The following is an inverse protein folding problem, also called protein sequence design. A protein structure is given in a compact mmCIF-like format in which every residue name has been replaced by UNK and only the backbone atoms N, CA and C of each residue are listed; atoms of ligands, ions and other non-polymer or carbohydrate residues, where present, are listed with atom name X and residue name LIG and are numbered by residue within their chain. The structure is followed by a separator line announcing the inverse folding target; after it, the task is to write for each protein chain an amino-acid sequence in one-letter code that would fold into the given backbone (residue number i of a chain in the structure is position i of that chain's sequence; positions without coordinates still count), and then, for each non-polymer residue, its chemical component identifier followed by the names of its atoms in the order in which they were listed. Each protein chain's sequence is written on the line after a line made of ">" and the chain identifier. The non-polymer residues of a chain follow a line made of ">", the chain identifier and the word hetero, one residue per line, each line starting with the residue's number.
data_IF_279261466883
#
_entry.id   IF_279261466883
#
_cell.length_a   1.000
_cell.length_b   1.000
_cell.length_c   1.000
_cell.angle_alpha   90.00
_cell.angle_beta   90.00
_cell.angle_gamma   90.00
#
_symmetry.space_group_name_H-M   'P 1'
#
loop_
_entity.id
_entity.type
_entity.pdbx_description
1 polymer ?
#
# COMPACT_ATOMS: atom_id res chain seq x y z
N UNK A 1 -2.71 6.87 38.66
CA UNK A 1 -1.93 8.38 38.03
C UNK A 1 -0.76 7.70 37.41
N UNK A 2 -0.39 6.49 35.91
CA UNK A 2 0.12 5.96 35.73
C UNK A 2 0.54 6.52 34.10
N UNK A 3 0.44 7.00 33.55
CA UNK A 3 1.50 6.68 32.31
C UNK A 3 0.56 7.72 31.34
N UNK A 4 -0.15 8.67 31.17
CA UNK A 4 0.16 9.57 30.05
C UNK A 4 0.93 9.66 28.77
N UNK A 5 1.71 8.72 28.41
CA UNK A 5 2.90 8.54 27.53
C UNK A 5 2.96 7.98 26.87
N UNK A 6 1.65 7.18 26.14
CA UNK A 6 1.29 6.36 25.04
C UNK A 6 0.59 7.19 23.99
N UNK A 7 0.70 8.66 23.44
CA UNK A 7 0.27 9.52 22.50
C UNK A 7 1.46 9.62 21.36
N UNK A 8 2.35 8.91 21.35
CA UNK A 8 3.16 8.68 19.87
C UNK A 8 2.15 8.65 19.02
N UNK A 9 2.42 9.43 17.68
CA UNK A 9 1.66 9.86 16.92
C UNK A 9 0.49 8.42 16.51
N UNK A 10 -0.65 8.52 16.68
CA UNK A 10 -1.76 7.71 16.08
C UNK A 10 -0.98 6.78 14.78
N UNK A 11 -0.79 7.54 13.85
CA UNK A 11 -0.25 6.71 12.33
C UNK A 11 0.86 6.35 12.67
N UNK A 12 1.81 6.53 13.17
CA UNK A 12 3.37 6.02 13.53
C UNK A 12 3.54 4.42 12.76
N UNK A 13 4.48 4.15 11.71
CA UNK A 13 4.52 2.85 11.29
C UNK A 13 5.03 1.97 12.24
N UNK A 14 4.67 0.95 12.28
CA UNK A 14 5.50 -0.30 13.27
C UNK A 14 6.59 -1.02 12.82
N UNK A 15 7.92 -1.07 13.28
CA UNK A 15 8.86 -1.31 12.73
C UNK A 15 8.93 -2.66 11.65
N UNK A 16 9.67 -2.60 10.52
CA UNK A 16 9.40 -4.23 9.65
C UNK A 16 10.77 -4.91 10.12
N UNK A 17 10.43 -5.54 11.55
CA UNK A 17 11.41 -6.68 11.23
C UNK A 17 11.62 -7.11 10.57
N UNK A 18 12.65 -8.27 11.47
CA UNK A 18 13.48 -9.46 10.64
C UNK A 18 12.17 -10.51 10.24
N UNK A 19 11.66 -10.87 10.81
CA UNK A 19 10.10 -12.26 10.80
C UNK A 19 9.13 -11.35 9.85
N UNK A 20 9.00 -10.45 9.69
CA UNK A 20 8.20 -9.59 8.54
C UNK A 20 8.79 -9.97 7.22
N UNK A 21 10.24 -9.44 7.04
CA UNK A 21 10.75 -10.10 5.48
C UNK A 21 10.88 -11.04 5.33
N UNK A 22 11.44 -11.84 6.28
CA UNK A 22 11.61 -13.59 6.18
C UNK A 22 10.20 -13.73 5.43
N UNK A 23 8.80 -13.61 6.08
CA UNK A 23 7.31 -14.00 5.40
C UNK A 23 7.23 -13.54 4.20
N UNK A 24 7.74 -12.51 3.91
CA UNK A 24 7.65 -11.96 2.82
C UNK A 24 8.62 -13.03 1.37
N UNK A 25 9.93 -13.07 1.86
CA UNK A 25 10.65 -13.81 0.92
C UNK A 25 9.66 -14.71 0.93
N UNK A 26 9.21 -15.67 1.96
CA UNK A 26 8.66 -17.51 1.64
C UNK A 26 7.64 -17.03 0.84
N UNK A 27 6.98 -16.27 1.25
CA UNK A 27 5.52 -15.97 0.17
C UNK A 27 6.30 -15.47 -1.39
N UNK A 28 7.42 -15.40 -1.51
CA UNK A 28 7.32 -14.34 -2.85
C UNK A 28 7.65 -15.49 -3.92
N UNK A 29 7.53 -16.68 -3.98
CA UNK A 29 7.50 -17.91 -4.96
C UNK A 29 6.02 -18.07 -5.36
N UNK A 30 5.20 -18.41 -4.37
CA UNK A 30 3.64 -18.23 -4.64
C UNK A 30 3.08 -17.11 -5.01
N UNK A 31 3.42 -15.78 -4.76
CA UNK A 31 3.14 -14.58 -5.56
C UNK A 31 3.55 -14.04 -6.80
N UNK A 32 4.70 -15.47 -7.35
CA UNK A 32 5.38 -15.23 -8.71
C UNK A 32 4.54 -15.98 -9.62
N UNK A 33 4.28 -17.73 -9.34
CA UNK A 33 3.45 -18.75 -9.67
C UNK A 33 2.09 -17.66 -9.65
N UNK A 34 1.15 -17.00 -8.34
CA UNK A 34 -0.19 -16.63 -8.83
C UNK A 34 0.02 -15.43 -9.39
N UNK A 35 0.72 -14.76 -10.17
CA UNK A 35 0.85 -14.15 -10.91
C UNK A 35 1.57 -14.09 -12.15
N UNK A 36 1.09 -15.94 -12.58
CA UNK A 36 1.35 -16.32 -13.90
C UNK A 36 3.13 -16.37 -14.02
N UNK A 37 3.90 -16.05 -13.10
CA UNK A 37 4.94 -16.22 -13.71
C UNK A 37 6.02 -14.76 -13.62
N UNK A 38 4.78 -13.63 -14.07
CA UNK A 38 5.21 -12.28 -14.32
C UNK A 38 5.51 -11.53 -12.50
N UNK A 39 6.81 -10.82 -12.70
CA UNK A 39 6.76 -9.92 -11.60
C UNK A 39 5.90 -8.59 -11.83
N UNK A 40 4.90 -8.56 -10.59
CA UNK A 40 4.08 -7.06 -10.50
C UNK A 40 4.55 -6.58 -9.42
N UNK A 41 4.66 -5.62 -9.75
CA UNK A 41 5.63 -4.54 -8.39
C UNK A 41 4.35 -3.38 -7.94
N UNK A 42 3.46 -4.46 -7.47
CA UNK A 42 2.19 -4.09 -6.61
C UNK A 42 2.66 -4.26 -4.92
N UNK A 43 2.35 -2.52 -4.35
CA UNK A 43 2.19 -2.58 -2.92
C UNK A 43 0.78 -4.02 -2.53
N UNK A 44 1.76 -4.68 -1.52
CA UNK A 44 0.67 -6.10 -0.66
C UNK A 44 0.49 -5.61 0.40
N UNK A 45 -0.73 -5.79 0.71
CA UNK A 45 -0.90 -5.55 2.13
C UNK A 45 -1.33 -6.95 2.69
N UNK A 46 -0.55 -7.40 3.26
CA UNK A 46 -0.16 -8.77 4.05
C UNK A 46 -0.78 -8.75 5.27
N UNK A 47 -1.54 -9.74 6.28
CA UNK A 47 -2.04 -9.29 7.48
C UNK A 47 -1.00 -9.39 8.33
N UNK A 48 0.52 -9.76 8.07
CA UNK A 48 1.95 -9.77 8.82
C UNK A 48 2.40 -8.46 8.25
N UNK A 49 2.43 -7.52 6.74
CA UNK A 49 2.95 -6.23 7.00
C UNK A 49 2.17 -4.90 7.00
N UNK A 50 0.62 -5.24 7.72
CA UNK A 50 0.00 -4.27 7.67
C UNK A 50 -0.24 -4.11 8.93
N UNK A 51 -0.56 -3.29 9.84
CA UNK A 51 -1.73 -3.06 11.31
C UNK A 51 -3.00 -2.30 11.37
N UNK A 52 -3.62 -2.49 11.79
CA UNK A 52 -4.81 -1.65 12.28
C UNK A 52 -4.68 -0.08 13.00
N UNK A 53 -4.80 0.96 11.93
CA UNK A 53 -5.09 2.10 13.26
C UNK A 53 -6.22 2.97 13.00
N UNK A 54 -5.87 3.75 13.74
CA UNK A 54 -7.68 4.43 14.71
C UNK A 54 -7.81 5.28 12.98
N UNK A 55 -9.16 4.83 12.57
CA UNK A 55 -9.87 5.74 11.39
C UNK A 55 -9.69 7.24 11.59
N UNK A 56 -10.25 7.56 13.02
CA UNK A 56 -10.55 8.74 13.30
C UNK A 56 -9.43 9.63 13.36
N UNK A 57 -8.11 9.35 13.15
CA UNK A 57 -6.39 10.18 12.93
C UNK A 57 -6.52 10.29 11.70
N UNK A 58 -7.42 9.66 10.85
CA UNK A 58 -6.94 9.93 9.42
C UNK A 58 -7.37 11.35 8.49
N UNK A 59 -6.45 12.22 8.70
CA UNK A 59 -6.53 13.67 8.28
C UNK A 59 -7.81 13.06 6.42
N UNK A 60 -9.14 13.41 6.35
CA UNK A 60 -9.64 13.16 5.51
C UNK A 60 -9.43 14.35 4.19
N UNK A 61 -8.73 15.49 4.67
CA UNK A 61 -8.40 16.42 3.32
C UNK A 61 -6.54 16.14 2.41
N UNK A 62 -6.41 15.51 3.17
CA UNK A 62 -4.90 14.20 2.80
C UNK A 62 -5.05 13.51 2.39
N UNK A 63 -6.08 12.81 2.52
CA UNK A 63 -6.76 11.17 1.72
C UNK A 63 -7.02 11.27 0.25
N UNK A 64 -6.30 10.42 -0.37
CA UNK A 64 -6.85 10.07 -2.03
C UNK A 64 -7.81 9.08 -1.95
N UNK A 65 -9.13 9.52 -2.78
CA UNK A 65 -9.84 8.41 -2.95
C UNK A 65 -9.97 7.85 -4.04
N UNK A 66 -9.72 6.72 -4.23
CA UNK A 66 -9.73 5.73 -5.67
C UNK A 66 -10.73 5.20 -6.05
N UNK A 67 -11.58 5.28 -6.87
CA UNK A 67 -13.12 5.09 -7.59
C UNK A 67 -12.61 3.76 -7.32
N UNK A 68 -14.00 2.76 -6.95
CA UNK A 68 -14.12 1.13 -7.46
C UNK A 68 -14.05 1.96 -8.63
N UNK A 69 -13.96 -0.41 -8.79
CA UNK A 69 -13.74 -0.94 -10.51
C UNK A 69 -15.01 -2.19 -10.53
N UNK A 70 -15.97 -1.43 -11.69
CA UNK A 70 -17.29 -2.01 -11.78
C UNK A 70 -16.73 -3.32 -12.35
N UNK A 71 -17.71 -4.36 -11.94
CA UNK A 71 -17.26 -6.04 -12.51
C UNK A 71 -15.99 -6.61 -11.73
N UNK A 72 -15.70 -5.81 -10.67
CA UNK A 72 -14.42 -6.57 -9.99
C UNK A 72 -15.91 -7.23 -8.79
N UNK A 73 -15.12 -8.63 -8.22
CA UNK A 73 -15.94 -9.58 -7.28
C UNK A 73 -14.81 -8.99 -6.17
N UNK A 74 -15.63 -8.43 -4.72
CA UNK A 74 -14.99 -8.73 -3.44
C UNK A 74 -14.26 -9.72 -3.39
N UNK A 75 -13.04 -9.68 -2.75
CA UNK A 75 -12.00 -10.96 -2.51
C UNK A 75 -11.47 -10.38 -0.93
N UNK A 76 -11.61 -11.55 -0.21
CA UNK A 76 -11.45 -11.84 0.74
C UNK A 76 -9.84 -11.71 0.98
N UNK A 77 -9.07 -10.93 1.92
CA UNK A 77 -7.41 -11.07 2.11
C UNK A 77 -6.76 -12.51 2.58
N UNK A 78 -7.73 -12.83 2.87
CA UNK A 78 -7.23 -14.39 3.70
C UNK A 78 -7.90 -15.39 2.65
N UNK A 79 -7.77 -15.32 1.36
CA UNK A 79 -7.84 -16.37 0.27
C UNK A 79 -6.97 -16.00 -0.74
N UNK A 80 -6.09 -16.95 -1.08
CA UNK A 80 -5.23 -17.18 -1.95
C UNK A 80 -5.46 -16.22 -3.33
N UNK A 81 -6.65 -16.44 -3.95
CA UNK A 81 -7.17 -15.18 -4.77
C UNK A 81 -7.12 -13.82 -5.22
N UNK A 82 -7.12 -13.53 -3.71
CA UNK A 82 -6.33 -11.87 -3.46
C UNK A 82 -5.02 -11.86 -4.18
N UNK A 83 -4.07 -13.10 -3.62
CA UNK A 83 -2.25 -12.97 -4.26
C UNK A 83 -2.44 -13.31 -5.85
N UNK A 84 -3.70 -13.30 -6.13
CA UNK A 84 -3.52 -13.85 -8.14
C UNK A 84 -4.17 -13.09 -8.56
N UNK A 85 -3.75 -12.03 -8.94
CA UNK A 85 -4.66 -10.30 -9.41
C UNK A 85 -4.58 -11.40 -11.31
N UNK A 86 -4.37 -11.88 -11.71
CA UNK A 86 -4.39 -13.06 -13.37
C UNK A 86 -5.49 -13.95 -13.28
N UNK A 87 -5.81 -14.66 -12.17
CA UNK A 87 -6.46 -15.51 -11.96
C UNK A 87 -8.37 -15.43 -11.70
N UNK A 88 -8.45 -14.46 -12.07
CA UNK A 88 -9.75 -13.72 -11.13
C UNK A 88 -9.53 -12.81 -10.29
N UNK A 89 -8.57 -12.54 -9.71
CA UNK A 89 -8.45 -10.94 -8.85
C UNK A 89 -8.80 -9.77 -9.45
N UNK A 90 -7.96 -8.67 -8.41
CA UNK A 90 -7.99 -7.54 -8.88
C UNK A 90 -6.93 -7.36 -10.13
N UNK A 91 -7.36 -6.29 -10.74
CA UNK A 91 -6.25 -6.51 -12.10
C UNK A 91 -6.21 -4.79 -12.22
N UNK A 92 -7.11 -3.73 -11.96
CA UNK A 92 -6.42 -2.55 -12.18
C UNK A 92 -6.19 -1.96 -10.78
N UNK A 93 -5.54 -1.06 -10.83
CA UNK A 93 -4.72 -0.34 -10.53
C UNK A 93 -4.04 0.98 -10.38
N UNK A 94 -4.46 1.90 -9.38
CA UNK A 94 -4.03 3.29 -9.32
C UNK A 94 -2.35 3.61 -8.73
N UNK A 95 -1.69 4.53 -9.86
CA UNK A 95 0.10 4.70 -9.25
C UNK A 95 -0.44 6.30 -8.48
N UNK A 96 0.25 5.58 -7.34
CA UNK A 96 -0.37 6.88 -6.00
C UNK A 96 1.46 7.12 -5.90
N UNK A 97 1.79 8.92 -5.59
CA UNK A 97 2.94 9.04 -5.31
C UNK A 97 2.22 10.29 -3.88
N UNK A 98 3.34 10.38 -2.91
CA UNK A 98 3.32 11.33 -2.30
C UNK A 98 3.79 12.80 -2.50
N UNK A 99 3.44 13.66 -2.32
CA UNK A 99 3.61 15.32 -2.22
C UNK A 99 3.98 15.64 -0.65
N UNK A 100 5.45 16.26 -0.80
CA UNK A 100 6.21 16.35 0.08
C UNK A 100 6.14 18.02 0.31
N UNK A 101 5.40 18.69 1.10
CA UNK A 101 5.13 20.08 1.59
C UNK A 101 6.91 20.68 2.35
N UNK A 102 7.61 20.90 1.28
CA UNK A 102 9.13 21.62 1.60
C UNK A 102 9.66 21.42 0.62
N UNK A 103 10.18 22.15 0.14
CA UNK A 103 11.20 21.96 -0.99
C UNK A 103 12.68 21.97 -0.85
N UNK A 104 13.45 21.55 -2.05
CA UNK A 104 15.31 21.02 -1.75
C UNK A 104 15.74 20.23 -1.69
N UNK A 105 16.03 19.49 -2.82
CA UNK A 105 16.56 18.16 -3.01
C UNK A 105 16.88 17.19 -2.24
N UNK A 106 16.04 16.44 -2.38
CA UNK A 106 15.95 14.99 -2.03
C UNK A 106 14.40 14.38 -2.15
N UNK A 107 13.35 14.71 -2.71
CA UNK A 107 11.80 14.28 -2.77
C UNK A 107 12.01 12.75 -3.59
N UNK A 108 13.39 12.05 -4.01
CA UNK A 108 13.31 11.04 -4.86
C UNK A 108 13.77 9.76 -3.85
N UNK A 109 14.30 10.57 -2.40
CA UNK A 109 14.68 9.43 -1.17
C UNK A 109 14.29 9.39 -0.13
N UNK A 110 12.58 10.31 0.00
CA UNK A 110 12.06 9.90 1.09
C UNK A 110 10.54 9.19 1.17
N UNK A 111 11.15 8.19 2.16
CA UNK A 111 10.59 7.00 2.50
C UNK A 111 8.86 7.74 3.22
N UNK A 112 7.64 7.08 2.48
CA UNK A 112 6.66 7.02 3.11
C UNK A 112 5.94 5.80 3.01
N UNK A 113 4.89 5.11 3.86
CA UNK A 113 4.34 4.44 3.94
C UNK A 113 3.01 4.71 3.72
N UNK A 114 2.25 3.70 3.03
CA UNK A 114 0.88 3.96 2.69
C UNK A 114 -0.12 3.19 3.39
N UNK A 115 -0.94 3.87 3.62
CA UNK A 115 -2.51 3.24 4.27
C UNK A 115 -3.68 3.15 3.26
N UNK A 116 -4.86 2.67 4.11
CA UNK A 116 -5.89 2.51 3.20
C UNK A 116 -7.14 2.49 4.16
N UNK A 117 -8.25 2.89 4.05
CA UNK A 117 -9.55 2.76 4.85
C UNK A 117 -10.75 2.64 4.04
N UNK A 118 -11.30 1.55 4.56
CA UNK A 118 -12.58 0.83 3.56
C UNK A 118 -13.87 1.87 4.06
N UNK A 119 -14.84 1.29 3.29
CA UNK A 119 -16.06 2.16 3.30
C UNK A 119 -16.88 1.46 4.56
N UNK A 120 -15.84 0.71 5.05
CA UNK A 120 -16.61 -0.35 6.51
C UNK A 120 -16.02 0.40 7.41
N UNK A 121 -15.13 1.27 7.49
CA UNK A 121 -14.39 2.08 9.01
C UNK A 121 -13.19 1.32 9.03
N UNK A 122 -12.46 0.33 8.72
CA UNK A 122 -11.71 -0.21 8.57
C UNK A 122 -10.58 0.48 8.03
N UNK A 123 -9.29 1.04 9.27
CA UNK A 123 -8.39 1.78 8.40
C UNK A 123 -6.85 0.62 8.51
N UNK A 124 -6.04 0.64 7.52
CA UNK A 124 -4.72 -0.16 7.88
C UNK A 124 -3.68 0.48 7.00
N UNK A 125 -2.57 0.69 7.94
CA UNK A 125 -1.34 1.15 7.58
C UNK A 125 -0.25 -0.42 7.10
N UNK A 126 0.65 -0.13 6.42
CA UNK A 126 1.44 -0.78 5.40
C UNK A 126 3.01 -0.36 6.42
N UNK A 127 3.31 -1.37 6.87
CA UNK A 127 4.71 -0.65 7.77
C UNK A 127 5.65 -1.56 6.84
N UNK A 128 5.70 -1.38 5.37
CA UNK A 128 7.04 -1.54 4.62
C UNK A 128 7.11 -0.27 4.19
N UNK A 129 7.96 0.60 3.90
CA UNK A 129 8.08 1.96 3.53
C UNK A 129 8.49 1.59 2.42
N UNK A 130 8.01 2.58 1.40
CA UNK A 130 7.87 2.81 -0.01
C UNK A 130 8.59 4.02 -0.27
N UNK A 131 9.62 3.96 -1.43
CA UNK A 131 10.59 4.97 -2.30
C UNK A 131 9.83 5.22 -3.57
N UNK A 132 9.61 6.73 -3.66
CA UNK A 132 8.94 7.26 -5.01
C UNK A 132 7.47 6.56 -4.86
N UNK A 133 6.91 6.29 -6.26
CA UNK A 133 5.51 5.75 -6.63
C UNK A 133 5.14 4.40 -6.13
N UNK A 134 3.76 4.10 -5.45
CA UNK A 134 3.21 3.69 -5.16
C UNK A 134 2.43 2.66 -6.21
N UNK A 135 1.83 1.40 -6.63
CA UNK A 135 1.01 0.80 -6.98
C UNK A 135 -0.30 0.27 -6.12
N UNK A 136 -1.26 0.58 -6.36
CA UNK A 136 -2.17 -0.03 -4.86
C UNK A 136 -3.32 -0.42 -6.70
N UNK A 137 -3.66 -1.56 -5.78
CA UNK A 137 -4.86 -2.64 -6.53
C UNK A 137 -6.07 -1.85 -6.12
N UNK A 138 -7.54 -1.49 -7.07
CA UNK A 138 -8.48 -1.16 -6.85
C UNK A 138 -9.53 -2.47 -7.02
N UNK A 139 -10.28 -2.10 -5.81
CA UNK A 139 -11.19 -2.98 -5.71
C UNK A 139 -12.62 -2.47 -5.84
N UNK A 140 -13.92 -3.51 -6.11
CA UNK A 140 -15.04 -3.00 -6.52
C UNK A 140 -15.77 -1.90 -5.69
N UNK A 141 -15.35 -1.38 -4.81
CA UNK A 141 -15.69 -0.17 -3.53
C UNK A 141 -14.52 0.85 -4.24
N UNK A 142 -15.18 2.05 -3.50
CA UNK A 142 -14.09 3.17 -3.45
C UNK A 142 -13.42 2.95 -2.30
N UNK A 143 -11.47 3.26 -2.36
CA UNK A 143 -11.16 2.91 -1.52
C UNK A 143 -10.58 4.51 -1.15
N UNK A 144 -10.13 4.91 0.27
CA UNK A 144 -9.30 6.16 0.60
C UNK A 144 -7.60 5.58 0.90
N UNK A 145 -7.05 6.00 0.27
CA UNK A 145 -5.81 5.86 0.66
C UNK A 145 -4.77 7.44 1.31
N UNK A 146 -4.53 7.18 1.82
CA UNK A 146 -3.49 7.80 2.83
C UNK A 146 -2.08 7.28 3.12
N UNK A 147 -0.73 8.49 2.78
CA UNK A 147 0.18 8.51 3.24
C UNK A 147 0.73 8.78 4.01
N UNK A 148 1.86 8.64 5.05
CA UNK A 148 2.61 8.87 6.49
C UNK A 148 3.83 8.87 5.95
N UNK A 149 5.06 10.00 6.79
CA UNK A 149 6.41 9.43 6.85
C UNK A 149 6.86 8.75 7.91
N UNK A 150 7.94 8.16 8.14
CA UNK A 150 8.57 7.69 9.60
C UNK A 150 8.29 8.47 11.31
N UNK A 151 7.85 9.35 10.90
CA UNK A 151 7.22 9.90 11.86
C UNK A 151 5.41 10.33 12.26
N UNK A 152 4.79 9.26 11.36
CA UNK A 152 3.18 9.33 11.48
C UNK A 152 2.65 10.51 11.24
N UNK A 153 3.60 11.41 10.53
CA UNK A 153 2.72 12.72 9.94
C UNK A 153 1.78 12.46 8.50
N UNK A 154 0.43 12.71 8.47
CA UNK A 154 0.44 12.56 7.14
C UNK A 154 0.50 13.34 5.76
N UNK A 155 1.23 13.00 4.79
CA UNK A 155 1.27 13.28 3.29
C UNK A 155 0.18 13.39 2.89
N UNK A 156 0.34 14.39 1.79
CA UNK A 156 -0.86 14.66 0.46
C UNK A 156 -0.48 13.26 -0.42
N UNK A 157 -1.67 12.76 -1.41
CA UNK A 157 -1.07 11.74 -2.00
C UNK A 157 -1.99 12.11 -3.53
N UNK A 158 -1.08 12.44 -4.69
CA UNK A 158 -1.29 12.53 -5.74
C UNK A 158 -1.35 11.10 -6.65
N UNK A 159 -3.12 10.64 -7.95
CA UNK A 159 -2.80 10.03 -8.58
C UNK A 159 -2.10 10.71 -9.53
N UNK A 160 -0.80 9.68 -10.35
CA UNK A 160 0.24 10.19 -11.36
C UNK A 160 0.00 8.81 -12.16
N UNK A 161 -0.95 7.95 -11.90
CA UNK A 161 -1.32 6.87 -13.50
C UNK A 161 -2.13 6.37 -13.23
N UNK A 162 -3.07 5.13 -13.86
CA UNK A 162 -3.42 4.15 -13.64
C UNK A 162 -2.74 3.65 -14.42
N UNK A 163 -3.74 1.65 -14.20
CA UNK A 163 -3.20 0.57 -15.39
C UNK A 163 -4.16 -0.33 -15.02
N UNK A 164 -3.55 -1.40 -16.08
CA UNK A 164 -4.08 -2.74 -16.22
C UNK A 164 -3.02 -4.13 -15.70
N UNK A 165 -2.98 -4.48 -14.99
CA UNK A 165 -2.57 -5.86 -14.50
C UNK A 165 -2.77 -7.35 -16.42
N UNK A 166 -1.39 -7.40 -16.64
CA UNK A 166 -1.74 -8.82 -17.82
C UNK A 166 -0.57 -8.73 -18.91
N UNK A 167 -0.87 -9.61 -19.98
CA UNK A 167 0.10 -9.22 -20.98
C UNK A 167 0.36 -7.42 -21.77
N UNK A 168 -0.58 -7.29 -21.93
CA UNK A 168 -0.71 -5.79 -22.60
C UNK A 168 -0.73 -4.55 -21.42
N UNK A 169 0.15 -5.19 -20.29
CA UNK A 169 -0.17 -3.79 -19.35
C UNK A 169 1.81 -3.13 -19.24
N UNK A 170 1.40 -1.94 -19.12
CA UNK A 170 2.77 -1.24 -18.91
C UNK A 170 3.28 -1.33 -17.52
N UNK A 171 4.32 -1.39 -17.40
CA UNK A 171 5.31 -1.96 -16.12
C UNK A 171 6.28 -0.80 -15.71
N UNK A 172 5.56 0.63 -16.16
CA UNK A 172 6.48 1.51 -16.19
C UNK A 172 7.11 2.61 -14.63
N UNK A 173 6.67 1.87 -13.65
CA UNK A 173 6.55 2.25 -12.37
C UNK A 173 7.19 1.67 -11.37
N UNK A 174 8.50 1.43 -10.82
CA UNK A 174 9.07 0.69 -9.41
C UNK A 174 8.88 1.08 -8.44
N UNK A 175 8.34 0.14 -7.59
CA UNK A 175 8.17 0.28 -6.14
C UNK A 175 8.53 -0.90 -5.92
N UNK A 176 10.21 -1.38 -6.15
CA UNK A 176 11.25 -1.87 -5.45
C UNK A 176 10.73 -3.23 -4.72
N UNK A 177 10.98 -3.99 -5.53
CA UNK A 177 11.35 -5.59 -5.29
C UNK A 177 12.39 -5.46 -5.62
N UNK A 178 13.93 -5.56 -5.27
CA UNK A 178 14.68 -5.27 -5.71
C UNK A 178 16.08 -4.07 -5.06
N UNK A 179 15.92 -3.55 -3.59
CA UNK A 179 17.19 -3.45 -3.12
C UNK A 179 17.72 -3.58 -1.81
N UNK A 180 17.85 -5.18 -1.68
CA UNK A 180 18.91 -5.49 -0.59
C UNK A 180 19.64 -6.52 -0.78
N UNK A 181 20.55 -6.33 -1.49
CA UNK A 181 21.50 -6.95 -2.05
C UNK A 181 22.40 -6.09 -2.96
#
# INVERSE_FOLDING_TARGET
>A
MKEQFDSEAPLRPLPYGLLKRMADVAISPLRLLAAGGCAYDINHSSPWSCHEVDPDAVDPKKVLIMPGVKGQKPVDKRTPRFQMPVAGGWNEYGVLESEFEGGGDKLDKLLFYIGWVSVAGKAELNDRPIEGAVRVLRGPDPTAFFAVNGLGQQLRLKCIGAGRLGPNGLNRYVASWAQLY
#
